data_IF_682559471219
#
_entry.id   IF_682559471219
#
_cell.length_a   1.000
_cell.length_b   1.000
_cell.length_c   1.000
_cell.angle_alpha   90.00
_cell.angle_beta   90.00
_cell.angle_gamma   90.00
#
_symmetry.space_group_name_H-M   'P 1'
#
loop_
_entity.id
_entity.type
_entity.pdbx_description
1 polymer ?
#
# COMPACT_ATOMS: atom_id res chain seq x y z
N UNK A 1 -23.15 -20.35 0.55
CA UNK A 1 -22.38 -19.05 -0.32
C UNK A 1 -20.75 -20.50 0.04
N UNK A 2 -20.27 -20.67 -1.11
CA UNK A 2 -19.13 -21.66 -1.74
C UNK A 2 -17.61 -20.80 -0.27
N UNK A 3 -17.09 -21.78 0.27
CA UNK A 3 -15.99 -21.49 1.17
C UNK A 3 -15.25 -20.78 0.11
N UNK A 4 -14.69 -19.39 0.49
CA UNK A 4 -13.87 -18.74 -0.09
C UNK A 4 -12.16 -19.61 0.21
N UNK A 5 -11.71 -19.56 -1.04
CA UNK A 5 -10.12 -19.98 -1.10
C UNK A 5 -9.49 -19.31 -0.50
N UNK A 6 -8.17 -19.53 0.85
CA UNK A 6 -7.60 -18.78 1.78
C UNK A 6 -6.99 -17.47 0.53
N UNK A 7 -6.40 -18.09 -0.48
CA UNK A 7 -5.47 -17.20 -1.51
C UNK A 7 -6.54 -15.91 -1.88
N UNK A 8 -8.02 -16.00 -2.28
CA UNK A 8 -9.05 -14.76 -2.40
C UNK A 8 -8.96 -13.98 -1.51
N UNK A 9 -9.61 -14.70 -0.31
CA UNK A 9 -9.38 -13.87 1.23
C UNK A 9 -8.21 -12.84 1.59
N UNK A 10 -6.48 -13.52 1.28
CA UNK A 10 -5.51 -13.23 1.03
C UNK A 10 -5.13 -11.45 0.13
N UNK A 11 -5.91 -12.47 -1.35
CA UNK A 11 -5.95 -11.44 -2.06
C UNK A 11 -6.74 -10.01 -2.00
N UNK A 12 -7.85 -10.36 -1.21
CA UNK A 12 -8.49 -8.90 -0.99
C UNK A 12 -7.79 -7.85 0.14
N UNK A 13 -7.27 -8.68 1.32
CA UNK A 13 -6.20 -8.21 2.15
C UNK A 13 -5.38 -7.46 1.52
N UNK A 14 -4.81 -8.17 0.74
CA UNK A 14 -3.58 -7.15 -0.07
C UNK A 14 -3.78 -6.10 -0.83
N UNK A 15 -5.20 -6.46 -1.99
CA UNK A 15 -5.57 -5.00 -2.20
C UNK A 15 -5.79 -3.74 -1.19
N UNK A 16 -6.98 -4.20 -0.16
CA UNK A 16 -6.42 -3.43 1.19
C UNK A 16 -5.41 -2.70 1.40
N UNK A 17 -4.35 -3.44 1.45
CA UNK A 17 -2.94 -3.08 2.15
C UNK A 17 -3.00 -2.01 1.41
N UNK A 18 -2.60 -2.73 -0.09
CA UNK A 18 -2.25 -1.39 -1.36
C UNK A 18 -3.09 -0.12 -1.41
N UNK A 19 -4.26 -0.12 -0.65
CA UNK A 19 -5.10 1.23 -1.18
C UNK A 19 -4.68 2.20 0.38
N UNK A 20 -4.14 1.37 1.58
CA UNK A 20 -3.60 2.28 2.73
C UNK A 20 -2.19 2.84 2.38
N UNK A 21 -1.44 2.02 1.43
CA UNK A 21 -0.33 2.57 1.03
C UNK A 21 -0.24 3.78 0.34
N UNK A 22 -1.11 3.35 -0.85
CA UNK A 22 -1.59 4.96 -1.58
C UNK A 22 -2.03 6.23 -1.00
N UNK A 23 -2.74 5.56 -0.14
CA UNK A 23 -3.46 7.00 0.91
C UNK A 23 -1.65 7.98 1.76
N UNK A 24 -1.21 6.88 2.41
CA UNK A 24 0.31 7.24 2.87
C UNK A 24 0.95 7.61 1.76
N UNK A 25 1.48 7.51 0.88
CA UNK A 25 1.67 7.76 -0.41
C UNK A 25 1.21 9.65 -0.86
N UNK A 26 -0.39 9.78 -0.92
CA UNK A 26 -0.83 10.78 -1.17
C UNK A 26 -0.29 11.86 -0.40
N UNK A 27 -0.72 11.47 1.48
CA UNK A 27 -0.22 11.78 2.34
C UNK A 27 1.08 12.72 2.03
N UNK A 28 1.95 11.71 1.65
CA UNK A 28 3.65 12.20 2.05
C UNK A 28 3.31 13.49 0.46
N UNK A 29 3.30 13.38 -0.56
CA UNK A 29 2.36 14.24 -2.03
C UNK A 29 2.42 15.66 -1.34
N UNK A 30 1.25 15.96 -0.69
CA UNK A 30 0.53 16.72 0.41
C UNK A 30 1.71 17.33 0.65
N UNK A 31 1.67 16.73 2.31
CA UNK A 31 3.04 17.27 2.47
C UNK A 31 4.31 18.20 2.03
N UNK A 32 4.94 16.81 1.05
CA UNK A 32 5.93 17.40 0.67
C UNK A 32 5.14 19.03 -0.64
N UNK A 33 4.16 19.33 -0.77
CA UNK A 33 3.75 20.30 -1.87
C UNK A 33 3.91 21.30 -0.52
N UNK A 34 2.98 21.18 0.19
CA UNK A 34 2.77 22.48 1.62
C UNK A 34 4.33 22.83 1.69
N UNK A 35 5.17 21.76 2.35
CA UNK A 35 6.82 22.65 2.58
C UNK A 35 7.24 23.40 1.27
N UNK A 36 7.05 23.12 -0.07
CA UNK A 36 7.28 23.91 -1.51
C UNK A 36 6.95 25.14 -1.12
N UNK A 37 5.57 25.73 -0.38
CA UNK A 37 4.94 26.43 -1.02
C UNK A 37 5.36 27.54 0.53
N UNK A 38 6.06 26.42 1.25
CA UNK A 38 5.93 27.35 2.51
C UNK A 38 7.57 27.94 2.59
N UNK A 39 8.42 27.19 1.44
CA UNK A 39 9.72 28.23 1.22
C UNK A 39 9.74 28.88 0.37
N UNK A 40 8.93 28.74 -0.65
CA UNK A 40 8.91 29.46 -1.90
C UNK A 40 8.09 31.05 -1.00
N UNK A 41 7.32 30.95 0.10
CA UNK A 41 6.77 32.02 0.85
C UNK A 41 7.77 32.54 1.36
N UNK A 42 8.81 31.94 2.59
CA UNK A 42 10.21 32.14 3.33
C UNK A 42 11.51 33.02 2.10
N UNK A 43 11.52 32.37 0.90
CA UNK A 43 12.47 33.36 -0.18
C UNK A 43 11.52 34.31 -0.36
N UNK A 44 10.28 34.68 -1.02
CA UNK A 44 9.95 35.87 -1.28
C UNK A 44 9.80 37.21 -0.33
N UNK A 45 9.63 36.10 1.38
CA UNK A 45 10.06 37.35 2.53
C UNK A 45 11.52 37.76 2.69
N UNK A 46 12.46 36.84 1.97
CA UNK A 46 13.99 37.15 2.61
C UNK A 46 13.88 38.03 1.07
N UNK A 47 13.78 37.93 0.18
CA UNK A 47 13.84 38.95 -0.88
C UNK A 47 13.11 40.64 -0.82
N UNK A 48 12.38 40.47 0.42
CA UNK A 48 11.70 41.43 0.66
C UNK A 48 12.44 42.18 2.05
N UNK A 49 12.85 41.30 2.46
CA UNK A 49 13.98 41.97 3.74
C UNK A 49 15.19 42.12 2.95
N UNK A 50 15.38 42.24 2.23
CA UNK A 50 16.95 42.35 1.82
C UNK A 50 16.66 43.63 0.45
N UNK A 51 15.44 44.11 0.73
CA UNK A 51 15.18 45.11 -0.67
C UNK A 51 15.66 46.77 0.18
N UNK A 52 16.11 47.13 -1.12
CA UNK A 52 16.59 48.80 -0.90
C UNK A 52 15.03 49.71 -0.94
N UNK A 53 13.89 49.60 -1.03
CA UNK A 53 12.51 50.01 -1.11
C UNK A 53 12.26 50.71 -0.10
N UNK A 54 12.41 52.08 0.02
CA UNK A 54 12.11 52.17 1.72
C UNK A 54 10.77 52.16 2.18
N UNK A 55 9.51 51.57 1.48
CA UNK A 55 8.39 50.59 1.39
C UNK A 55 8.63 49.62 2.24
N UNK A 56 9.04 48.23 1.56
CA UNK A 56 10.01 47.18 2.57
C UNK A 56 10.77 47.45 3.55
N UNK A 57 11.89 48.63 3.92
CA UNK A 57 12.98 48.94 4.90
C UNK A 57 12.06 49.44 6.18
N UNK A 58 10.61 50.08 5.57
CA UNK A 58 9.25 50.17 7.05
C UNK A 58 9.23 48.91 7.76
N UNK A 59 8.59 47.96 6.69
CA UNK A 59 8.17 46.54 7.14
C UNK A 59 9.04 45.24 7.63
N UNK A 60 10.68 46.17 7.61
CA UNK A 60 11.44 44.75 8.02
C UNK A 60 11.43 43.94 9.25
N UNK A 61 11.09 44.20 9.97
CA UNK A 61 10.50 43.78 11.61
C UNK A 61 9.69 42.61 11.23
N UNK A 62 8.25 43.37 10.73
CA UNK A 62 7.45 42.36 10.40
C UNK A 62 7.56 41.31 9.29
N UNK A 63 8.30 41.53 7.98
CA UNK A 63 9.01 40.46 8.00
C UNK A 63 10.08 39.46 7.99
N UNK A 64 10.55 40.16 9.45
CA UNK A 64 11.69 38.90 10.43
C UNK A 64 10.40 37.99 10.90
N UNK A 65 9.06 38.73 11.41
CA UNK A 65 8.45 37.80 12.49
C UNK A 65 7.84 36.97 11.38
N UNK A 66 6.91 37.26 10.62
CA UNK A 66 6.96 36.88 9.33
C UNK A 66 7.85 35.40 8.55
N UNK A 67 8.92 35.79 8.85
CA UNK A 67 9.70 34.61 8.54
C UNK A 67 10.15 33.49 9.48
N UNK A 68 10.03 33.83 10.83
CA UNK A 68 10.28 32.79 11.83
C UNK A 68 9.06 32.37 11.99
N UNK A 69 7.86 32.74 11.87
CA UNK A 69 7.04 31.60 11.64
C UNK A 69 7.14 30.70 10.52
N UNK A 70 7.45 31.42 9.43
CA UNK A 70 7.52 30.18 8.38
C UNK A 70 8.47 29.31 8.45
N UNK A 71 9.76 29.82 9.18
CA UNK A 71 10.63 28.76 9.48
C UNK A 71 10.10 27.93 10.42
N UNK A 72 9.57 27.91 11.52
CA UNK A 72 8.85 27.09 12.51
C UNK A 72 7.94 26.32 11.82
N UNK A 73 7.03 26.65 10.79
CA UNK A 73 5.91 26.20 9.98
C UNK A 73 6.78 24.70 9.17
N UNK A 74 8.05 25.21 8.24
CA UNK A 74 9.00 24.40 8.01
C UNK A 74 9.07 23.22 8.84
N UNK A 75 10.30 23.75 10.00
CA UNK A 75 10.70 22.48 10.80
C UNK A 75 9.20 21.61 11.18
N UNK A 76 8.42 21.97 11.67
CA UNK A 76 7.03 21.07 11.91
C UNK A 76 6.51 20.31 10.61
N UNK A 77 6.39 20.74 9.25
CA UNK A 77 6.07 19.77 8.24
C UNK A 77 6.98 19.02 7.96
N UNK A 78 8.72 19.38 8.58
CA UNK A 78 9.66 18.46 7.99
C UNK A 78 9.47 17.08 9.16
N UNK A 79 8.81 17.43 10.51
CA UNK A 79 8.85 16.04 11.28
C UNK A 79 7.58 15.36 10.84
N UNK A 80 6.69 15.82 10.53
CA UNK A 80 5.36 15.07 10.19
C UNK A 80 5.66 15.03 8.44
N UNK A 81 6.52 15.30 7.44
CA UNK A 81 7.13 13.78 6.31
C UNK A 81 7.93 12.74 6.99
N UNK A 82 8.41 13.14 7.99
CA UNK A 82 9.19 12.21 8.33
C UNK A 82 8.44 10.54 8.69
N UNK A 83 7.14 11.24 9.69
CA UNK A 83 6.28 10.26 9.96
C UNK A 83 5.58 9.49 8.76
N UNK A 84 5.75 10.96 7.84
CA UNK A 84 5.07 9.72 6.90
C UNK A 84 5.30 9.08 5.76
N UNK A 85 6.87 9.55 5.96
CA UNK A 85 7.71 8.75 5.08
C UNK A 85 7.83 6.95 5.75
N UNK A 86 7.97 7.21 7.13
CA UNK A 86 8.09 5.74 7.82
C UNK A 86 6.62 5.26 7.40
N UNK A 87 5.66 5.87 7.66
CA UNK A 87 4.25 5.01 7.41
C UNK A 87 4.35 4.56 6.05
N UNK A 88 4.84 5.12 4.71
CA UNK A 88 4.88 4.61 3.79
C UNK A 88 5.16 3.18 3.55
N UNK A 89 6.54 3.50 4.10
CA UNK A 89 7.25 2.18 3.96
C UNK A 89 6.91 1.05 4.96
N UNK A 90 6.50 1.09 6.32
CA UNK A 90 5.63 -0.11 6.85
C UNK A 90 4.53 -0.72 6.29
N UNK A 91 3.48 0.49 5.62
CA UNK A 91 2.52 0.03 4.52
C UNK A 91 2.91 -0.56 3.25
N UNK A 92 3.37 -0.64 2.85
CA UNK A 92 4.42 -0.58 1.45
C UNK A 92 5.14 -2.46 1.83
N UNK A 93 6.00 -2.33 3.24
CA UNK A 93 6.46 -3.91 3.55
C UNK A 93 5.27 -4.93 4.01
N UNK A 94 4.03 -4.26 4.63
CA UNK A 94 2.92 -5.06 4.94
C UNK A 94 2.19 -5.48 3.96
N UNK A 95 2.17 -4.55 2.54
CA UNK A 95 1.90 -5.07 1.49
C UNK A 95 2.42 -6.03 0.50
N UNK A 96 4.21 -6.13 0.54
CA UNK A 96 5.02 -7.21 0.26
C UNK A 96 4.43 -8.81 0.81
N UNK A 97 4.53 -8.35 2.00
CA UNK A 97 4.56 -9.56 3.16
C UNK A 97 3.00 -10.61 2.99
N UNK A 98 2.05 -9.62 2.62
CA UNK A 98 0.61 -10.20 2.55
C UNK A 98 0.42 -10.71 1.09
N UNK A 99 1.48 -9.73 0.27
CA UNK A 99 1.45 -10.70 -1.15
C UNK A 99 1.91 -11.99 -1.54
N UNK A 100 3.05 -11.83 -0.87
CA UNK A 100 3.47 -13.15 -0.72
C UNK A 100 2.54 -14.60 -0.55
N UNK A 101 2.25 -14.20 0.94
CA UNK A 101 1.53 -15.26 2.20
C UNK A 101 0.29 -15.53 0.80
N UNK A 102 -0.38 -14.79 -0.06
CA UNK A 102 -1.32 -14.97 -0.97
C UNK A 102 -1.02 -16.05 -1.92
N UNK A 103 0.41 -15.78 -2.48
CA UNK A 103 1.37 -16.59 -3.78
C UNK A 103 1.40 -17.88 -3.19
N UNK A 104 1.63 -18.31 -1.87
CA UNK A 104 2.06 -19.26 -1.24
C UNK A 104 0.87 -19.79 -0.90
N UNK A 105 -0.40 -19.88 -0.56
CA UNK A 105 -1.43 -19.89 -0.71
C UNK A 105 -2.18 -20.78 -1.78
N UNK A 106 -1.99 -19.76 -2.83
CA UNK A 106 -2.27 -20.12 -4.00
C UNK A 106 -1.95 -21.38 -4.54
N UNK A 107 -0.27 -21.31 -4.53
CA UNK A 107 0.89 -22.49 -5.04
C UNK A 107 0.11 -23.73 -4.09
N UNK A 108 -0.22 -23.55 -3.10
CA UNK A 108 -0.67 -25.15 -2.44
C UNK A 108 -1.72 -25.52 -2.55
N UNK A 109 -3.21 -24.25 -2.54
CA UNK A 109 -3.96 -24.55 -3.59
C UNK A 109 -4.50 -25.18 -4.94
N UNK A 110 -3.01 -24.74 -5.64
CA UNK A 110 -3.40 -25.26 -6.94
C UNK A 110 -2.59 -27.03 -7.23
N UNK A 111 -1.60 -27.13 -6.59
CA UNK A 111 -1.40 -28.45 -5.51
C UNK A 111 -2.19 -29.18 -5.17
N UNK A 112 -2.63 -28.72 -4.27
CA UNK A 112 -4.45 -29.79 -3.76
C UNK A 112 -4.75 -29.82 -4.85
N UNK A 113 -5.27 -29.13 -5.48
CA UNK A 113 -6.11 -29.31 -7.08
C UNK A 113 -5.24 -30.56 -7.66
N UNK A 114 -4.56 -30.25 -7.99
CA UNK A 114 -3.78 -30.82 -9.03
C UNK A 114 -3.46 -32.76 -8.44
N UNK A 115 -3.26 -32.66 -6.93
CA UNK A 115 -3.11 -34.04 -6.42
C UNK A 115 -4.56 -34.49 -6.52
N UNK A 116 -6.02 -33.80 -6.35
CA UNK A 116 -7.15 -34.47 -6.15
C UNK A 116 -7.21 -34.67 -7.83
N UNK A 117 -7.11 -33.96 -9.10
CA UNK A 117 -7.25 -34.48 -10.21
C UNK A 117 -6.63 -36.00 -10.83
N UNK A 118 -5.46 -35.96 -10.17
CA UNK A 118 -5.05 -37.40 -10.36
C UNK A 118 -5.65 -38.56 -9.44
N UNK A 119 -6.37 -38.31 -8.19
CA UNK A 119 -7.08 -39.50 -7.76
C UNK A 119 -8.17 -39.59 -8.02
N UNK A 120 -9.02 -38.67 -8.82
CA UNK A 120 -9.31 -38.75 -10.08
C UNK A 120 -9.92 -39.68 -11.19
N UNK A 121 -8.59 -39.25 -11.71
CA UNK A 121 -8.20 -39.93 -12.93
C UNK A 121 -8.12 -41.61 -11.99
N UNK A 122 -7.30 -41.52 -11.30
CA UNK A 122 -7.02 -43.12 -10.90
C UNK A 122 -8.29 -44.16 -10.50
N UNK A 123 -9.53 -42.87 -9.65
CA UNK A 123 -10.84 -43.82 -9.62
C UNK A 123 -11.33 -44.13 -10.62
N UNK A 124 -11.47 -43.08 -11.80
CA UNK A 124 -11.89 -43.39 -13.45
C UNK A 124 -11.72 -44.75 -13.84
N UNK A 125 -10.44 -44.62 -13.75
CA UNK A 125 -9.99 -46.18 -14.59
C UNK A 125 -10.17 -47.00 -13.78
N UNK A 126 -10.18 -47.01 -12.10
CA UNK A 126 -10.36 -48.64 -11.79
C UNK A 126 -11.94 -48.53 -11.77
N UNK A 127 -12.96 -47.88 -12.11
CA UNK A 127 -14.27 -48.10 -11.91
C UNK A 127 -14.15 -48.84 -13.34
N UNK A 128 -13.88 -48.05 -14.31
CA UNK A 128 -14.09 -48.84 -15.58
C UNK A 128 -13.23 -49.99 -15.74
N UNK A 129 -12.34 -50.31 -14.92
CA UNK A 129 -11.37 -51.80 -15.04
C UNK A 129 -12.64 -52.73 -13.95
N UNK A 130 -13.39 -52.38 -13.47
CA UNK A 130 -14.23 -53.48 -12.41
C UNK A 130 -15.38 -53.31 -13.38
N UNK A 131 -15.99 -54.70 -13.61
CA UNK A 131 -17.06 -54.78 -14.65
C UNK A 131 -18.23 -54.97 -13.73
N UNK A 132 -19.05 -54.07 -13.63
CA UNK A 132 -20.59 -54.35 -12.44
C UNK A 132 -20.66 -55.44 -13.54
N UNK A 133 -21.53 -56.53 -12.75
CA UNK A 133 -22.70 -57.63 -13.27
C UNK A 133 -21.48 -59.11 -13.63
N UNK A 134 -21.27 -59.92 -12.87
CA UNK A 134 -21.72 -61.25 -12.91
C UNK A 134 -22.04 -62.36 -12.50
N UNK A 135 -22.74 -61.66 -11.39
CA UNK A 135 -23.41 -62.24 -9.96
C UNK A 135 -25.36 -61.83 -10.18
N UNK A 136 -25.55 -62.20 -11.50
CA UNK A 136 -26.96 -62.30 -10.95
C UNK A 136 -27.33 -63.54 -12.40
N UNK A 137 -26.84 -64.37 -12.13
CA UNK A 137 -28.35 -66.00 -12.53
C UNK A 137 -28.39 -66.55 -11.43
N UNK A 138 -29.39 -66.06 -11.27
CA UNK A 138 -30.69 -67.14 -10.80
C UNK A 138 -30.93 -68.28 -11.20
N UNK A 139 -31.02 -69.07 -10.13
CA UNK A 139 -31.43 -70.57 -10.20
C UNK A 139 -32.24 -70.96 -11.85
#
# INVERSE_FOLDING_TARGET
MAERNRSEKLKRLVAVQRHLERIAENELADTTRQRVEVTESMERVMDAIGSIDPVHMAFSIHYAERYGRLTLKDQQLEGIQTMIQMKVQQERTKAERLEEHMKDARALEAREADDNAVYDVIDQRFAGATPASSKVQNS
#
